data_IF_001330106402
#
_entry.id   IF_001330106402
#
_cell.length_a   1.000
_cell.length_b   1.000
_cell.length_c   1.000
_cell.angle_alpha   90.00
_cell.angle_beta   90.00
_cell.angle_gamma   90.00
#
_symmetry.space_group_name_H-M   'P 1'
#
loop_
_entity.id
_entity.type
_entity.pdbx_description
1 polymer ?
#
# COMPACT_ATOMS: atom_id res chain seq x y z
N UNK A 1 -13.57 -24.76 35.13
CA UNK A 1 -13.51 -25.47 33.89
C UNK A 1 -12.73 -24.22 32.97
N UNK A 2 -11.59 -24.43 33.34
CA UNK A 2 -10.38 -23.58 32.70
C UNK A 2 -10.26 -23.83 31.62
N UNK A 3 -10.69 -22.70 30.50
CA UNK A 3 -10.70 -22.65 28.89
C UNK A 3 -9.46 -22.41 28.84
N UNK A 4 -8.08 -23.59 28.39
CA UNK A 4 -7.44 -23.51 27.72
C UNK A 4 -7.18 -22.89 26.20
N UNK A 5 -7.04 -21.86 26.18
CA UNK A 5 -6.59 -21.21 24.28
C UNK A 5 -5.52 -21.49 24.28
N UNK A 6 -5.43 -22.74 22.95
CA UNK A 6 -4.01 -22.95 22.70
C UNK A 6 -3.23 -21.93 22.68
N UNK A 7 -2.13 -21.46 22.64
CA UNK A 7 -0.84 -20.66 21.77
C UNK A 7 -0.05 -20.65 20.85
N UNK A 8 -1.31 -19.71 20.20
CA UNK A 8 -1.03 -19.38 18.39
C UNK A 8 0.04 -18.37 18.46
N UNK A 9 0.81 -17.64 19.81
CA UNK A 9 1.34 -16.63 19.63
C UNK A 9 2.74 -16.90 19.75
N UNK A 10 3.34 -17.39 19.83
CA UNK A 10 4.81 -17.66 20.43
C UNK A 10 5.80 -17.78 19.05
N UNK A 11 6.13 -16.92 18.75
CA UNK A 11 7.39 -16.32 18.46
C UNK A 11 7.37 -14.34 18.39
N UNK A 12 8.09 -13.98 18.81
CA UNK A 12 7.96 -12.23 18.53
C UNK A 12 7.88 -12.65 17.15
N UNK A 13 7.53 -11.37 16.67
CA UNK A 13 7.58 -11.36 14.81
C UNK A 13 9.12 -10.62 14.98
N UNK A 14 10.11 -11.28 14.12
CA UNK A 14 11.18 -10.96 13.97
C UNK A 14 11.10 -9.87 12.66
N UNK A 15 11.45 -8.47 13.04
CA UNK A 15 11.52 -7.38 12.06
C UNK A 15 12.13 -7.87 10.73
N UNK A 16 11.83 -7.49 9.54
CA UNK A 16 12.27 -7.44 8.77
C UNK A 16 13.67 -6.56 8.40
N UNK A 17 14.75 -6.91 7.76
CA UNK A 17 15.36 -6.06 7.56
C UNK A 17 15.05 -4.34 6.70
N UNK A 18 13.95 -4.30 6.02
CA UNK A 18 12.97 -3.81 5.77
C UNK A 18 12.39 -2.85 6.37
N UNK A 19 11.68 -3.69 7.48
CA UNK A 19 10.77 -2.84 8.48
C UNK A 19 12.49 -1.77 9.58
N UNK A 20 13.31 -2.39 9.99
CA UNK A 20 14.68 -1.47 10.42
C UNK A 20 14.53 -0.68 9.96
N UNK A 21 14.95 -0.54 8.20
CA UNK A 21 15.54 0.98 7.62
C UNK A 21 14.17 1.19 7.46
N UNK A 22 12.78 1.10 7.15
CA UNK A 22 12.13 1.80 6.99
C UNK A 22 11.45 3.18 8.65
N UNK A 23 11.86 2.28 9.75
CA UNK A 23 11.57 2.59 10.77
C UNK A 23 12.53 3.25 11.25
N UNK A 24 13.56 3.56 11.08
CA UNK A 24 14.51 4.21 11.32
C UNK A 24 14.70 5.86 10.20
N UNK A 25 16.02 6.40 10.79
CA UNK A 25 16.34 7.55 9.61
C UNK A 25 15.79 7.74 8.35
N UNK A 26 16.11 6.85 7.79
CA UNK A 26 16.02 6.81 5.97
C UNK A 26 14.16 7.31 5.88
N UNK A 27 13.46 6.33 7.00
CA UNK A 27 11.49 6.51 6.35
C UNK A 27 11.46 7.34 7.09
N UNK A 28 12.48 8.23 7.86
CA UNK A 28 11.94 9.76 8.48
C UNK A 28 11.59 11.13 7.57
N UNK A 29 13.75 10.70 6.96
CA UNK A 29 13.65 11.51 5.82
C UNK A 29 12.92 11.25 4.40
N UNK A 30 12.50 10.41 4.40
CA UNK A 30 11.48 10.14 3.06
C UNK A 30 9.84 10.80 3.63
N UNK A 31 9.60 10.88 4.95
CA UNK A 31 8.61 11.28 5.47
C UNK A 31 8.65 13.07 4.86
N UNK A 32 9.76 13.54 5.36
CA UNK A 32 9.86 14.82 5.17
C UNK A 32 10.04 15.25 3.88
N UNK A 33 10.89 14.47 2.83
CA UNK A 33 10.52 14.63 1.03
C UNK A 33 9.41 14.38 0.66
N UNK A 34 8.54 13.82 0.98
CA UNK A 34 7.47 13.60 0.74
C UNK A 34 6.06 13.89 1.12
N UNK A 35 5.63 14.42 2.31
CA UNK A 35 5.06 15.62 2.51
C UNK A 35 4.45 16.38 1.44
N UNK A 36 3.64 16.50 1.18
CA UNK A 36 2.60 17.92 0.33
C UNK A 36 1.81 18.22 0.89
N UNK A 37 0.85 19.56 0.19
CA UNK A 37 -0.48 19.59 -0.43
C UNK A 37 -1.00 18.50 -1.50
N UNK A 38 -2.44 18.33 -1.85
CA UNK A 38 -3.00 17.44 -2.25
C UNK A 38 -2.62 18.08 -3.81
N UNK A 39 -3.25 19.21 -4.16
CA UNK A 39 -2.60 20.03 -5.46
C UNK A 39 -1.32 19.38 -5.74
N UNK A 40 -0.58 19.82 -5.19
CA UNK A 40 0.79 19.38 -5.17
C UNK A 40 1.40 18.00 -5.54
N UNK A 41 0.42 16.97 -4.96
CA UNK A 41 0.44 15.93 -5.04
C UNK A 41 -0.09 15.25 -6.28
N UNK A 42 -1.37 16.22 -6.64
CA UNK A 42 -1.98 15.66 -7.84
C UNK A 42 -0.84 16.15 -9.45
N UNK A 43 -0.13 17.60 -9.16
CA UNK A 43 0.55 17.98 -10.13
C UNK A 43 1.33 17.05 -10.27
N UNK A 44 1.71 16.36 -9.00
CA UNK A 44 3.33 15.62 -9.01
C UNK A 44 3.02 14.34 -10.25
N UNK A 45 2.20 13.84 -9.93
CA UNK A 45 1.73 12.47 -10.90
C UNK A 45 1.18 13.22 -12.12
N UNK A 46 0.50 13.97 -12.42
CA UNK A 46 0.38 14.80 -13.65
C UNK A 46 1.57 15.30 -14.48
N UNK A 47 2.59 15.73 -13.85
CA UNK A 47 3.43 15.46 -14.31
C UNK A 47 4.39 13.99 -14.58
N UNK A 48 4.28 13.30 -14.03
CA UNK A 48 4.97 11.88 -14.29
C UNK A 48 4.37 10.91 -15.20
N UNK A 49 2.62 10.87 -15.58
CA UNK A 49 1.85 9.57 -15.68
C UNK A 49 1.37 10.57 -17.08
N UNK A 50 1.07 12.02 -16.49
CA UNK A 50 -0.21 12.46 -17.62
C UNK A 50 -1.94 12.78 -17.34
N UNK A 51 -1.54 11.97 -15.95
CA UNK A 51 -2.50 12.11 -14.83
C UNK A 51 -2.46 12.18 -13.46
N UNK A 52 -3.21 13.12 -13.04
CA UNK A 52 -3.57 12.80 -11.54
C UNK A 52 -4.04 11.65 -10.80
N UNK A 53 -3.33 11.96 -9.61
CA UNK A 53 -3.85 10.52 -8.69
C UNK A 53 -5.28 9.94 -8.47
N UNK A 54 -5.73 11.73 -8.47
CA UNK A 54 -7.35 11.34 -8.20
C UNK A 54 -8.12 10.61 -9.48
N UNK A 55 -7.46 11.35 -10.47
CA UNK A 55 -8.11 10.37 -12.02
C UNK A 55 -7.66 9.06 -12.09
N UNK A 56 -6.37 8.57 -11.74
CA UNK A 56 -5.88 7.43 -11.39
C UNK A 56 -7.03 6.40 -10.19
N UNK A 57 -7.47 6.65 -9.64
CA UNK A 57 -8.02 6.28 -8.11
C UNK A 57 -9.45 6.20 -8.66
N UNK A 58 -10.27 7.38 -9.15
CA UNK A 58 -11.46 7.02 -9.88
C UNK A 58 -11.51 6.04 -11.10
N UNK A 59 -10.50 5.77 -11.75
CA UNK A 59 -10.62 4.92 -12.97
C UNK A 59 -11.15 3.19 -11.97
N UNK A 60 -10.11 3.17 -11.05
CA UNK A 60 -10.08 1.58 -10.02
C UNK A 60 -11.49 1.53 -9.48
N UNK A 61 -11.40 2.52 -8.35
CA UNK A 61 -12.47 2.56 -7.59
C UNK A 61 -13.36 3.60 -7.42
N UNK A 62 -13.62 4.04 -8.19
CA UNK A 62 -15.02 5.60 -8.62
C UNK A 62 -16.49 4.87 -8.61
N UNK A 63 -16.49 3.43 -8.60
CA UNK A 63 -17.97 3.00 -8.27
C UNK A 63 -18.01 2.80 -7.05
N UNK A 64 -17.12 2.44 -6.38
CA UNK A 64 -17.39 2.03 -4.72
C UNK A 64 -18.22 2.73 -3.83
N UNK A 65 -18.87 2.45 -2.85
CA UNK A 65 -19.63 3.09 -2.03
C UNK A 65 -18.91 4.15 -1.40
N UNK A 66 -19.01 5.10 -1.04
CA UNK A 66 -18.64 6.45 -0.52
C UNK A 66 -18.12 5.77 1.32
N UNK A 67 -18.99 5.26 1.56
CA UNK A 67 -19.06 4.74 3.20
C UNK A 67 -18.60 3.06 3.13
N UNK A 68 -17.21 2.61 1.68
CA UNK A 68 -16.61 1.42 2.09
C UNK A 68 -15.72 1.90 3.20
N UNK A 69 -15.29 0.56 3.77
CA UNK A 69 -14.14 0.81 4.77
C UNK A 69 -12.83 0.46 3.75
N UNK A 70 -11.90 1.48 4.18
CA UNK A 70 -10.30 1.13 3.06
C UNK A 70 -9.29 1.63 4.13
N UNK A 71 -9.02 0.11 3.69
CA UNK A 71 -7.73 0.38 4.67
C UNK A 71 -6.35 0.65 3.28
N UNK A 72 -5.22 1.82 3.75
CA UNK A 72 -4.23 1.82 3.47
C UNK A 72 -3.17 1.40 4.14
N UNK A 73 -2.15 0.35 3.65
CA UNK A 73 -0.98 -0.27 4.03
C UNK A 73 0.18 0.53 3.84
N UNK A 74 0.73 1.06 4.48
CA UNK A 74 1.73 1.85 4.53
C UNK A 74 1.47 3.38 4.50
N UNK A 75 0.69 3.31 4.89
CA UNK A 75 -0.27 5.07 4.49
C UNK A 75 0.83 6.64 4.26
N UNK A 76 1.91 6.52 5.31
CA UNK A 76 3.13 7.34 5.50
C UNK A 76 2.17 8.35 5.80
N UNK A 77 2.65 10.01 5.44
CA UNK A 77 1.60 10.64 6.14
C UNK A 77 -0.01 10.85 5.72
N UNK A 78 -0.55 9.85 5.08
CA UNK A 78 -1.91 9.27 5.10
C UNK A 78 -2.22 10.83 3.56
N UNK A 79 -1.63 10.90 2.40
CA UNK A 79 -1.76 11.87 1.55
C UNK A 79 -2.65 10.80 0.57
N UNK A 80 -2.88 9.47 0.19
CA UNK A 80 -3.77 9.06 -0.30
C UNK A 80 -5.07 8.61 0.62
N UNK A 81 -5.15 8.72 1.44
CA UNK A 81 -6.42 8.55 2.24
C UNK A 81 -6.74 10.08 2.68
N UNK A 82 -5.98 11.40 2.04
CA UNK A 82 -6.74 12.70 1.87
C UNK A 82 -6.74 12.78 0.23
N UNK A 83 -6.54 12.08 -0.38
CA UNK A 83 -7.32 12.08 -1.81
C UNK A 83 -8.37 11.16 -2.09
N UNK A 84 -8.32 10.21 -1.38
CA UNK A 84 -9.80 9.38 -1.36
C UNK A 84 -10.94 10.33 -0.21
N UNK A 85 -10.63 11.34 0.55
CA UNK A 85 -11.49 11.74 1.16
C UNK A 85 -12.00 12.72 0.01
N UNK A 86 -11.48 13.37 -0.78
CA UNK A 86 -11.69 14.41 -1.33
C UNK A 86 -12.13 13.80 -2.49
N UNK A 87 -12.29 12.35 -3.26
CA UNK A 87 -13.06 11.66 -3.89
C UNK A 87 -14.20 11.63 -2.86
N UNK A 88 -14.92 11.74 -2.01
CA UNK A 88 -16.09 11.87 -0.81
C UNK A 88 -15.75 10.52 0.00
N UNK A 89 -15.13 9.15 -0.03
CA UNK A 89 -14.83 8.06 0.69
C UNK A 89 -14.92 8.73 2.19
N UNK A 90 -15.59 7.90 3.35
CA UNK A 90 -15.51 8.36 4.58
C UNK A 90 -15.13 7.35 5.64
N UNK A 91 -14.63 6.22 5.29
CA UNK A 91 -14.33 5.23 6.38
C UNK A 91 -13.04 4.67 5.84
N UNK A 92 -12.17 5.80 6.34
CA UNK A 92 -10.60 5.63 6.14
C UNK A 92 -9.55 5.42 6.83
N UNK A 93 -8.92 4.50 7.16
CA UNK A 93 -8.09 3.41 7.83
C UNK A 93 -6.64 3.32 7.03
N UNK A 94 -5.52 3.65 8.21
CA UNK A 94 -4.31 3.85 7.70
C UNK A 94 -3.52 3.37 8.49
N UNK A 95 -2.55 2.06 8.13
CA UNK A 95 -1.51 2.09 8.85
C UNK A 95 -0.12 2.10 8.63
N UNK A 96 0.75 2.30 9.54
CA UNK A 96 2.12 3.00 9.23
C UNK A 96 2.71 2.48 10.15
N UNK A 97 4.32 2.16 9.92
CA UNK A 97 5.54 1.49 10.43
C UNK A 97 6.28 2.34 11.24
N UNK A 98 6.68 4.10 10.57
CA UNK A 98 7.47 5.21 10.61
C UNK A 98 6.67 5.51 11.95
N UNK A 99 6.70 5.87 13.09
CA UNK A 99 6.24 6.43 14.42
C UNK A 99 5.63 8.03 14.31
N UNK A 100 7.35 8.61 13.03
CA UNK A 100 6.91 10.32 13.20
C UNK A 100 5.90 10.34 11.58
N UNK A 101 6.22 9.42 10.74
CA UNK A 101 5.00 9.71 9.63
C UNK A 101 3.42 9.91 10.52
N UNK A 102 3.43 9.05 11.29
CA UNK A 102 1.95 8.52 11.98
C UNK A 102 1.44 9.94 12.59
N UNK A 103 2.58 10.75 13.27
CA UNK A 103 2.70 11.95 14.13
C UNK A 103 2.17 13.11 13.15
N UNK A 104 3.08 13.14 12.17
CA UNK A 104 2.63 13.66 10.37
C UNK A 104 1.35 13.69 10.37
N UNK A 105 0.86 12.71 10.23
CA UNK A 105 -0.45 12.05 9.34
C UNK A 105 -1.59 12.69 10.48
N UNK A 106 -1.53 12.54 11.52
CA UNK A 106 -2.24 13.39 12.78
C UNK A 106 -2.45 14.10 12.73
N UNK A 107 -1.37 15.30 12.61
CA UNK A 107 -1.38 16.75 12.24
C UNK A 107 -2.01 17.26 10.92
N UNK A 108 -1.90 16.68 9.85
CA UNK A 108 -2.55 16.76 8.83
C UNK A 108 -3.82 16.42 8.14
N UNK A 109 -3.96 15.55 8.79
CA UNK A 109 -5.59 14.11 7.88
C UNK A 109 -6.58 14.48 9.77
N UNK A 110 -7.43 14.66 9.13
CA UNK A 110 -8.84 15.05 10.04
C UNK A 110 -9.91 13.78 9.41
N UNK A 111 -10.55 13.24 10.45
CA UNK A 111 -11.56 12.22 10.27
C UNK A 111 -11.18 10.83 9.53
N UNK A 112 -10.05 10.10 9.70
CA UNK A 112 -9.04 9.33 9.24
C UNK A 112 -8.82 8.36 10.42
N UNK A 113 -9.07 6.94 10.55
CA UNK A 113 -8.52 6.26 11.99
C UNK A 113 -6.75 5.81 11.73
N UNK A 114 -5.74 6.68 11.81
CA UNK A 114 -4.33 6.17 11.59
C UNK A 114 -3.57 5.50 12.72
N UNK A 115 -3.12 4.22 12.48
CA UNK A 115 -2.64 3.32 13.73
C UNK A 115 -0.64 3.88 13.48
N UNK A 116 0.11 3.01 14.19
CA UNK A 116 1.15 2.57 14.02
C UNK A 116 0.92 1.17 14.24
N UNK A 117 2.07 0.39 13.51
CA UNK A 117 2.18 -0.73 12.96
C UNK A 117 2.60 -1.55 12.19
N UNK A 118 3.04 -2.65 11.76
CA UNK A 118 3.06 -3.41 10.97
C UNK A 118 2.63 -3.68 9.76
N UNK A 119 2.73 -4.26 8.16
CA UNK A 119 1.88 -4.80 7.34
C UNK A 119 1.92 -6.39 7.55
N UNK A 120 2.58 -7.08 8.17
CA UNK A 120 3.22 -8.11 8.24
C UNK A 120 1.97 -8.57 9.30
N UNK A 121 1.42 -7.60 10.42
CA UNK A 121 0.95 -8.39 11.60
C UNK A 121 -0.45 -6.76 11.88
N UNK A 122 -0.96 -7.32 11.03
CA UNK A 122 -2.42 -5.90 10.97
C UNK A 122 -3.49 -6.20 12.21
N UNK A 123 -3.37 -5.22 12.75
CA UNK A 123 -4.59 -5.50 14.25
C UNK A 123 -5.78 -5.59 13.76
N UNK A 124 -6.02 -5.90 13.06
CA UNK A 124 -7.68 -6.24 11.99
C UNK A 124 -8.13 -7.47 12.45
N UNK A 125 -9.31 -7.74 12.17
CA UNK A 125 -10.23 -8.88 11.87
C UNK A 125 -10.39 -9.03 10.45
N UNK A 126 -10.40 -10.45 10.17
CA UNK A 126 -10.39 -11.14 9.07
C UNK A 126 -12.00 -10.24 8.06
N UNK A 127 -11.82 -9.92 7.24
CA UNK A 127 -12.79 -9.64 5.88
C UNK A 127 -13.78 -8.21 6.51
N UNK A 128 -12.76 -7.72 7.14
CA UNK A 128 -13.02 -6.50 8.11
C UNK A 128 -13.34 -4.96 6.63
N UNK A 129 -12.70 -4.59 5.85
CA UNK A 129 -12.25 -3.90 5.23
C UNK A 129 -12.81 -4.31 3.99
N UNK A 130 -13.68 -3.31 2.91
CA UNK A 130 -13.98 -3.88 1.56
C UNK A 130 -12.82 -3.38 0.63
N UNK A 131 -12.12 -2.82 1.15
CA UNK A 131 -11.00 -2.43 0.41
C UNK A 131 -9.65 -2.30 0.70
N UNK A 132 -8.28 -3.13 0.74
CA UNK A 132 -7.30 -2.69 1.28
C UNK A 132 -6.23 -2.41 0.46
N UNK A 133 -5.52 -1.60 0.43
CA UNK A 133 -4.91 -1.30 -0.81
C UNK A 133 -3.32 -0.61 0.03
N UNK A 134 -2.31 -0.63 -1.17
CA UNK A 134 -0.46 -0.19 -1.49
C UNK A 134 -1.22 0.81 -1.97
N UNK A 135 0.34 2.01 -1.72
CA UNK A 135 0.78 2.56 -2.68
C UNK A 135 2.35 2.83 -2.52
N UNK A 136 3.36 2.29 -3.65
CA UNK A 136 4.47 2.10 -3.60
C UNK A 136 5.06 1.66 -2.36
N UNK A 137 4.71 0.87 -1.46
CA UNK A 137 5.12 -0.13 -0.29
C UNK A 137 5.24 -1.71 -0.54
N UNK A 138 4.60 -2.02 -1.68
CA UNK A 138 5.10 -3.71 -1.79
C UNK A 138 6.93 -3.72 -2.13
N UNK A 139 7.10 -2.46 -3.53
CA UNK A 139 8.11 -2.20 -4.04
C UNK A 139 9.21 -2.74 -2.52
N UNK A 140 8.88 -2.08 -1.44
CA UNK A 140 9.91 -2.14 -0.55
C UNK A 140 9.92 -3.85 0.15
N UNK A 141 8.98 -4.53 -0.27
CA UNK A 141 9.32 -5.56 0.68
C UNK A 141 9.84 -6.51 -0.31
N UNK A 142 11.18 -7.71 0.52
CA UNK A 142 11.96 -8.21 -0.06
C UNK A 142 10.95 -9.63 -0.56
N UNK A 143 11.26 -9.94 -1.93
CA UNK A 143 10.52 -10.73 -2.53
C UNK A 143 10.21 -11.89 -1.62
N UNK A 144 10.61 -12.56 -0.73
CA UNK A 144 10.60 -13.51 0.10
C UNK A 144 9.29 -13.37 1.10
N UNK A 145 9.71 -12.06 1.74
CA UNK A 145 8.77 -11.69 2.46
C UNK A 145 7.06 -11.49 1.98
N UNK A 146 7.20 -11.45 0.46
CA UNK A 146 6.18 -10.84 0.32
C UNK A 146 4.80 -11.64 0.12
N UNK A 147 4.85 -12.74 -0.10
CA UNK A 147 3.55 -13.58 0.83
C UNK A 147 3.12 -13.57 1.64
N UNK A 148 3.71 -12.92 2.82
CA UNK A 148 3.14 -12.61 4.33
C UNK A 148 2.71 -11.51 4.18
N UNK A 149 2.63 -10.25 3.91
CA UNK A 149 2.28 -9.14 3.79
C UNK A 149 1.43 -9.28 2.97
N UNK A 150 1.19 -9.54 2.04
CA UNK A 150 0.21 -9.69 0.87
C UNK A 150 -0.88 -10.74 1.36
N UNK A 151 -0.86 -11.93 2.34
CA UNK A 151 -1.29 -12.66 2.70
C UNK A 151 -2.48 -11.80 4.24
N UNK A 152 -1.76 -11.25 5.24
CA UNK A 152 -2.55 -10.06 5.96
C UNK A 152 -2.91 -9.57 5.48
N UNK A 153 -3.32 -8.43 3.93
CA UNK A 153 -3.83 -7.77 3.01
C UNK A 153 -5.20 -8.53 2.88
N UNK A 154 -4.97 -9.83 1.97
CA UNK A 154 -5.94 -10.63 1.91
C UNK A 154 -7.01 -10.79 2.63
N UNK A 155 -6.00 -11.54 4.37
CA UNK A 155 -6.97 -11.50 5.12
C UNK A 155 -7.95 -10.36 5.85
N UNK A 156 -7.43 -9.33 5.97
CA UNK A 156 -8.46 -8.27 6.10
C UNK A 156 -9.12 -8.05 5.01
N UNK A 157 -8.79 -7.78 3.68
CA UNK A 157 -9.62 -7.34 3.17
C UNK A 157 -11.28 -8.38 2.96
N UNK A 158 -12.49 -8.07 2.83
CA UNK A 158 -13.26 -9.00 2.80
C UNK A 158 -13.91 -8.92 1.06
N UNK A 159 -13.49 -8.24 0.00
CA UNK A 159 -13.64 -7.87 -1.13
C UNK A 159 -12.52 -7.73 -2.26
N UNK A 160 -12.02 -6.32 -2.26
CA UNK A 160 -11.18 -5.64 -2.63
C UNK A 160 -9.51 -5.97 -2.06
N UNK A 161 -8.70 -5.70 -3.22
CA UNK A 161 -7.31 -5.21 -3.00
C UNK A 161 -6.63 -4.88 -4.65
N UNK A 162 -6.19 -3.53 -3.59
CA UNK A 162 -5.65 -2.46 -4.86
C UNK A 162 -3.95 -2.24 -4.18
N UNK A 163 -3.38 -2.40 -5.89
CA UNK A 163 -1.78 -1.55 -5.85
C UNK A 163 -1.53 -1.00 -6.42
N UNK A 164 -0.50 0.09 -6.07
CA UNK A 164 0.07 1.53 -7.05
C UNK A 164 1.72 0.95 -6.96
N UNK A 165 2.13 0.46 -7.62
CA UNK A 165 3.46 -0.09 -7.75
C UNK A 165 4.07 -0.04 -8.75
N UNK A 166 6.01 -0.09 -8.55
CA UNK A 166 6.81 -0.16 -10.02
C UNK A 166 6.35 -1.61 -10.37
N UNK A 167 6.49 -1.18 -11.82
CA UNK A 167 6.55 -2.52 -12.71
C UNK A 167 7.53 -3.19 -13.25
N UNK A 168 7.72 -4.10 -13.48
CA UNK A 168 8.45 -5.01 -14.35
C UNK A 168 7.95 -6.51 -14.41
N UNK A 169 8.36 -7.23 -15.93
CA UNK A 169 7.64 -8.45 -16.13
C UNK A 169 8.22 -9.04 -14.91
N UNK A 170 9.18 -9.20 -14.90
CA UNK A 170 10.40 -10.26 -14.16
C UNK A 170 10.92 -9.32 -12.46
N UNK A 171 11.16 -10.21 -11.55
CA UNK A 171 11.27 -9.74 -10.29
C UNK A 171 13.06 -8.94 -9.91
N UNK A 172 12.94 -7.66 -10.15
CA UNK A 172 14.36 -7.22 -10.22
C UNK A 172 14.65 -6.02 -9.23
N UNK A 173 15.70 -6.57 -8.74
CA UNK A 173 16.33 -5.79 -7.43
C UNK A 173 17.47 -4.02 -8.62
N UNK A 174 16.40 -3.09 -7.48
CA UNK A 174 16.54 -2.19 -7.71
C UNK A 174 17.78 -0.79 -6.76
N UNK A 175 18.59 -0.25 -7.11
CA UNK A 175 19.62 0.17 -6.56
C UNK A 175 18.88 1.80 -5.66
N UNK A 176 18.20 1.66 -4.80
CA UNK A 176 17.42 2.57 -3.93
C UNK A 176 18.04 4.11 -3.26
N UNK A 177 18.79 4.59 -3.91
CA UNK A 177 19.30 6.15 -3.13
C UNK A 177 20.78 5.49 -2.92
N UNK A 178 21.44 5.22 -3.12
CA UNK A 178 22.77 4.32 -2.96
C UNK A 178 22.44 2.89 -1.79
N UNK A 179 21.36 2.53 -1.74
CA UNK A 179 20.97 1.11 -0.70
C UNK A 179 20.70 -0.24 -1.92
N UNK A 180 21.05 -0.86 -1.60
CA UNK A 180 20.74 -2.64 -2.05
C UNK A 180 19.31 -3.41 -1.33
N UNK A 181 19.24 -4.01 -1.92
CA UNK A 181 17.99 -4.92 -1.40
C UNK A 181 17.15 -4.18 -0.52
N UNK A 182 16.68 -2.95 -1.08
CA UNK A 182 15.66 -2.46 -0.29
C UNK A 182 14.68 -1.80 -0.98
N UNK A 183 14.27 -1.83 -2.64
CA UNK A 183 13.83 -1.33 -3.74
C UNK A 183 13.48 -2.90 -4.81
N UNK A 184 12.33 -3.73 -4.97
CA UNK A 184 12.03 -4.47 -6.00
C UNK A 184 11.20 -3.63 -7.01
N UNK A 185 11.20 -4.21 -8.79
CA UNK A 185 10.03 -4.04 -9.09
C UNK A 185 9.60 -5.50 -9.49
N UNK A 186 8.47 -5.76 -9.92
CA UNK A 186 7.65 -6.88 -10.40
C UNK A 186 6.40 -6.84 -10.98
N UNK A 187 5.92 -8.03 -11.09
CA UNK A 187 4.02 -7.82 -11.60
C UNK A 187 3.46 -8.13 -10.36
N UNK A 188 3.28 -7.23 -9.05
CA UNK A 188 2.34 -7.34 -7.76
C UNK A 188 1.34 -8.43 -7.86
N UNK A 189 0.34 -7.80 -8.94
CA UNK A 189 -1.06 -8.50 -9.48
C UNK A 189 -0.51 -10.07 -9.81
N UNK A 190 0.34 -10.30 -10.54
CA UNK A 190 0.33 -11.94 -10.86
C UNK A 190 1.41 -12.99 -9.79
N UNK A 191 1.89 -12.10 -8.75
CA UNK A 191 2.32 -12.28 -7.59
C UNK A 191 1.30 -12.64 -6.37
N UNK A 192 0.51 -11.73 -6.14
CA UNK A 192 -0.48 -12.11 -5.09
C UNK A 192 -1.61 -13.41 -5.89
N UNK A 193 -2.02 -13.70 -7.17
CA UNK A 193 -2.98 -14.45 -7.96
C UNK A 193 -2.29 -16.06 -7.61
N UNK A 194 -0.96 -15.87 -7.98
CA UNK A 194 0.02 -17.17 -7.85
C UNK A 194 -0.13 -17.60 -6.52
N UNK A 195 -0.02 -16.62 -5.24
CA UNK A 195 -0.21 -17.11 -3.70
C UNK A 195 -1.70 -17.35 -3.14
N UNK A 196 -2.10 -16.89 -3.90
CA UNK A 196 -3.58 -16.63 -3.24
C UNK A 196 -4.71 -16.71 -4.17
N UNK A 197 -4.81 -18.03 -4.79
CA UNK A 197 -6.17 -18.90 -5.70
C UNK A 197 -7.21 -17.92 -5.34
N UNK A 198 -7.65 -17.82 -4.33
CA UNK A 198 -9.24 -17.16 -4.18
C UNK A 198 -9.39 -15.54 -4.71
N UNK A 199 -8.63 -15.20 -5.60
CA UNK A 199 -8.47 -13.90 -5.85
C UNK A 199 -8.77 -14.00 -7.39
N UNK A 200 -9.13 -13.24 -8.06
CA UNK A 200 -9.38 -12.71 -9.27
C UNK A 200 -8.41 -11.61 -9.86
N UNK A 201 -8.02 -10.85 -11.07
CA UNK A 201 -7.92 -9.79 -11.53
C UNK A 201 -9.29 -9.22 -12.11
N UNK A 202 -9.81 -8.22 -11.78
CA UNK A 202 -10.67 -7.01 -11.70
C UNK A 202 -9.89 -6.31 -13.07
N UNK A 203 -8.53 -5.28 -12.92
CA UNK A 203 -8.26 -4.39 -13.93
C UNK A 203 -7.24 -4.36 -13.32
N UNK A 204 -6.51 -4.07 -14.24
CA UNK A 204 -4.86 -3.36 -14.52
C UNK A 204 -4.60 -2.24 -15.26
N UNK A 205 -3.60 -1.52 -15.43
CA UNK A 205 -3.34 -0.93 -16.13
C UNK A 205 -2.04 -0.16 -15.64
N UNK A 206 -0.79 0.11 -16.58
CA UNK A 206 0.32 0.05 -16.91
C UNK A 206 0.61 1.79 -17.13
N UNK A 207 1.17 2.46 -16.24
CA UNK A 207 1.34 4.53 -16.88
C UNK A 207 2.81 4.38 -16.54
N UNK A 208 2.91 4.66 -18.26
CA UNK A 208 4.42 4.78 -19.02
C UNK A 208 4.82 6.17 -18.03
N UNK A 209 6.36 6.51 -17.69
CA UNK A 209 6.62 7.75 -17.29
C UNK A 209 6.65 8.48 -18.56
N UNK A 210 6.10 9.89 -18.73
CA UNK A 210 5.86 10.89 -19.91
C UNK A 210 6.84 11.95 -19.80
N UNK A 211 7.71 11.62 -18.55
CA UNK A 211 9.08 12.89 -18.48
C UNK A 211 10.32 11.90 -19.06
N UNK A 212 11.05 12.31 -20.37
CA UNK A 212 12.46 12.07 -21.00
C UNK A 212 13.62 11.09 -20.33
N UNK A 213 13.62 11.90 -18.92
CA UNK A 213 14.71 11.52 -18.28
C UNK A 213 14.86 10.16 -17.67
N UNK A 214 13.08 9.49 -17.41
CA UNK A 214 12.75 8.35 -17.20
C UNK A 214 12.50 7.05 -18.25
N UNK A 215 12.14 7.66 -19.55
CA UNK A 215 11.98 7.04 -20.19
C UNK A 215 12.35 5.48 -20.18
N UNK A 216 10.89 4.09 -20.26
CA UNK A 216 10.68 3.15 -20.37
C UNK A 216 10.25 2.60 -18.87
N UNK A 217 10.37 3.27 -17.89
CA UNK A 217 9.92 3.42 -16.59
C UNK A 217 8.38 3.12 -16.46
N UNK A 218 7.60 2.50 -16.13
CA UNK A 218 6.41 2.36 -15.78
C UNK A 218 5.71 1.87 -14.54
N UNK A 219 4.53 2.50 -13.88
CA UNK A 219 3.89 1.75 -12.47
C UNK A 219 2.84 0.91 -12.80
N UNK A 220 2.28 0.44 -12.46
CA UNK A 220 1.37 -0.42 -12.41
C UNK A 220 0.08 0.24 -10.86
N UNK A 221 -1.33 0.47 -11.47
CA UNK A 221 -2.24 0.00 -10.59
C UNK A 221 -3.17 -1.64 -10.67
N UNK A 222 -3.19 -2.29 -10.10
CA UNK A 222 -4.12 -3.36 -9.92
C UNK A 222 -5.17 -3.05 -9.17
N UNK A 223 -6.33 -3.78 -9.41
CA UNK A 223 -7.68 -4.23 -8.34
C UNK A 223 -7.96 -5.76 -8.73
N UNK A 224 -7.87 -6.12 -7.77
CA UNK A 224 -8.11 -7.96 -7.33
C UNK A 224 -9.56 -7.93 -6.69
N UNK A 225 -10.35 -8.66 -6.96
CA UNK A 225 -11.53 -9.25 -6.14
C UNK A 225 -11.52 -10.98 -5.63
N UNK A 226 -11.80 -10.63 -3.77
CA UNK A 226 -11.87 -11.93 -3.53
C UNK A 226 -13.40 -12.78 -4.49
N UNK A 227 -13.00 -14.28 -4.87
CA UNK A 227 -14.02 -14.67 -5.42
C UNK A 227 -14.51 -15.54 -4.48
N UNK A 228 -15.99 -15.36 -4.19
CA UNK A 228 -17.16 -16.25 -3.31
C UNK A 228 -16.46 -18.07 -2.85
N UNK A 229 -16.29 -18.46 -1.81
CA UNK A 229 -16.03 -19.50 -1.89
C UNK A 229 -17.79 -20.30 -2.06
#
# INVERSE_FOLDING_TARGET
>A
MTLCYPAKYSLPLQHTQQEDFWAGDFGREYTDRNSRPLDEWNAFYQGIYGHTKLEMNAEFIGDLPREARVLEVGCNTGMQLVGLQAMGFSNLYGIELQGYAVEKAREFVRGVNILQGSGFDLPFKDNYFDLVCTNGVLIHIAPEDLPRIMGEMVRCSGRYIMGYEYYAPDTTAINYRGNEGFLWKTDFARVFLENHPGLRLVKQHLYPYINDAEQGNQDVMFLLEKVPA
#
